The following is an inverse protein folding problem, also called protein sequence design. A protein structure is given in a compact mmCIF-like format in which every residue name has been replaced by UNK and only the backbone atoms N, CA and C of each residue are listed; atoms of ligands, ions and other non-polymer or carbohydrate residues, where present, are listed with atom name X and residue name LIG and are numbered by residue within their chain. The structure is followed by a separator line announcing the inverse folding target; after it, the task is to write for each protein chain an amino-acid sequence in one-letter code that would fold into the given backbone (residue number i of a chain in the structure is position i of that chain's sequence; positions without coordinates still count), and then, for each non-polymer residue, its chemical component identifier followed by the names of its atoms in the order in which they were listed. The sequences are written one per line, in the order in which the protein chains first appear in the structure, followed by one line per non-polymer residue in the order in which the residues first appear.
data_IF_444022966777
#
_entry.id   IF_444022966777
#
_cell.length_a   1.000
_cell.length_b   1.000
_cell.length_c   1.000
_cell.angle_alpha   90.00
_cell.angle_beta   90.00
_cell.angle_gamma   90.00
#
_symmetry.space_group_name_H-M   'P 1'
#
loop_
_entity.id
_entity.type
_entity.pdbx_description
1 polymer ?
#
# COMPACT_ATOMS: atom_id res chain seq x y z
N UNK A 1 19.94 1.07 5.19
CA UNK A 1 19.48 1.78 6.53
C UNK A 1 19.69 2.29 7.98
N UNK A 2 19.74 3.85 7.87
CA UNK A 2 20.74 4.85 8.73
C UNK A 2 19.62 4.44 9.82
N UNK A 3 20.29 3.96 10.87
CA UNK A 3 19.61 3.64 12.01
C UNK A 3 19.73 5.33 13.12
N UNK A 4 19.01 5.81 13.45
CA UNK A 4 18.78 7.14 14.02
C UNK A 4 18.60 6.39 15.52
N UNK A 5 19.56 6.88 15.99
CA UNK A 5 19.63 6.82 17.19
C UNK A 5 18.07 7.19 18.18
N UNK A 6 17.71 7.18 19.66
CA UNK A 6 16.63 7.75 20.26
C UNK A 6 17.32 9.60 20.39
N UNK A 7 18.52 10.26 20.58
CA UNK A 7 18.67 11.20 20.52
C UNK A 7 18.84 12.11 19.48
N UNK A 8 18.94 11.02 18.41
CA UNK A 8 18.85 11.71 17.23
C UNK A 8 17.79 12.07 16.56
N UNK A 9 16.98 10.73 17.07
CA UNK A 9 15.67 11.42 16.41
C UNK A 9 14.49 12.40 17.46
N UNK A 10 14.79 12.26 18.67
CA UNK A 10 14.85 13.56 19.37
C UNK A 10 15.29 15.30 18.81
N UNK A 11 16.38 14.89 18.75
CA UNK A 11 16.93 16.27 18.45
C UNK A 11 16.32 16.37 16.93
N UNK A 12 16.14 15.64 15.79
CA UNK A 12 15.39 16.14 14.65
C UNK A 12 13.61 16.63 14.99
N UNK A 13 12.99 15.88 15.90
CA UNK A 13 11.76 16.47 16.59
C UNK A 13 11.57 17.95 17.19
N UNK A 14 12.90 17.76 18.15
CA UNK A 14 13.40 19.55 18.60
C UNK A 14 13.42 20.52 17.38
N UNK A 15 14.26 19.89 16.38
CA UNK A 15 14.46 20.82 15.45
C UNK A 15 13.59 21.22 14.15
N UNK A 16 12.44 20.82 14.06
CA UNK A 16 11.89 20.79 13.06
C UNK A 16 10.66 22.33 13.30
N UNK A 17 10.92 23.08 12.39
CA UNK A 17 10.11 24.27 12.61
C UNK A 17 8.64 23.82 13.22
N UNK A 18 8.52 24.34 14.53
CA UNK A 18 7.12 24.32 14.94
C UNK A 18 6.09 25.13 14.28
N UNK A 19 4.92 24.85 14.10
CA UNK A 19 4.00 25.94 13.77
C UNK A 19 3.43 26.64 14.32
N UNK A 20 3.75 28.28 13.96
CA UNK A 20 2.65 28.97 15.05
C UNK A 20 1.39 28.36 15.55
N UNK A 21 1.10 28.72 17.03
CA UNK A 21 -0.05 28.35 17.71
C UNK A 21 -1.42 28.01 17.16
N UNK A 22 -1.48 29.29 16.03
CA UNK A 22 -2.54 29.45 15.77
C UNK A 22 -2.81 28.86 14.42
N UNK A 23 -1.57 28.60 13.38
CA UNK A 23 -1.62 27.49 12.49
C UNK A 23 -2.13 26.07 12.65
N UNK A 24 -1.01 25.77 13.84
CA UNK A 24 -1.13 24.51 14.42
C UNK A 24 -2.80 23.98 14.83
N UNK A 25 -3.44 25.17 15.50
CA UNK A 25 -4.42 24.95 15.75
C UNK A 25 -5.35 24.99 14.23
N UNK A 26 -5.87 25.05 13.64
CA UNK A 26 -6.41 25.31 12.26
C UNK A 26 -5.94 23.78 11.53
N UNK A 27 -4.69 23.49 12.06
CA UNK A 27 -4.39 22.14 10.93
C UNK A 27 -4.43 20.77 11.80
N UNK A 28 -5.13 21.07 13.21
CA UNK A 28 -5.23 19.98 14.16
C UNK A 28 -7.28 20.39 13.68
N UNK A 29 -7.72 21.29 13.99
CA UNK A 29 -9.24 21.30 13.36
C UNK A 29 -9.55 20.62 12.11
N UNK A 30 -8.60 21.28 11.04
CA UNK A 30 -8.56 20.71 9.76
C UNK A 30 -8.68 19.06 9.95
N UNK A 31 -7.56 18.62 10.60
CA UNK A 31 -7.34 16.78 10.17
C UNK A 31 -8.61 16.34 11.11
N UNK A 32 -9.13 16.60 12.57
CA UNK A 32 -10.50 16.37 13.23
C UNK A 32 -11.74 16.54 11.96
N UNK A 33 -11.89 17.25 11.38
CA UNK A 33 -13.00 17.22 10.27
C UNK A 33 -12.36 16.27 9.45
N UNK A 34 -11.26 16.06 8.45
CA UNK A 34 -10.90 15.09 7.41
C UNK A 34 -11.15 14.19 8.07
N UNK A 35 -11.12 13.53 9.32
CA UNK A 35 -11.22 12.12 9.82
C UNK A 35 -12.20 11.70 10.36
N UNK A 36 -12.75 12.77 10.74
CA UNK A 36 -14.52 13.09 11.05
C UNK A 36 -15.26 12.28 9.17
N UNK A 37 -15.14 12.49 8.69
CA UNK A 37 -15.41 12.66 7.52
C UNK A 37 -14.98 11.56 6.58
N UNK A 38 -13.75 10.80 6.89
CA UNK A 38 -13.45 9.67 6.34
C UNK A 38 -13.82 8.34 7.04
N UNK A 39 -14.08 8.34 8.69
CA UNK A 39 -14.68 7.50 9.41
C UNK A 39 -16.49 7.48 8.73
N UNK A 40 -17.37 8.74 8.78
CA UNK A 40 -18.30 8.45 8.03
C UNK A 40 -18.98 7.98 7.21
N UNK A 41 -17.66 8.05 6.11
CA UNK A 41 -17.65 7.46 4.42
C UNK A 41 -17.47 5.45 5.25
N UNK A 42 -16.44 5.33 5.62
CA UNK A 42 -16.18 3.99 5.87
C UNK A 42 -17.50 3.56 6.42
N UNK A 43 -18.41 3.64 7.50
CA UNK A 43 -19.33 3.58 8.34
C UNK A 43 -20.58 3.33 7.17
N UNK A 44 -20.47 4.68 5.93
CA UNK A 44 -21.38 4.03 4.52
C UNK A 44 -20.90 3.13 4.04
N UNK A 45 -19.59 2.94 3.62
CA UNK A 45 -19.25 1.32 3.04
C UNK A 45 -19.83 0.35 3.67
N UNK A 46 -19.70 0.23 4.64
CA UNK A 46 -19.97 -1.15 5.98
C UNK A 46 -21.20 -1.36 5.29
N UNK A 47 -22.20 -0.46 5.56
CA UNK A 47 -23.72 -0.39 5.24
C UNK A 47 -24.31 -0.75 4.53
N UNK A 48 -23.71 -0.41 3.26
CA UNK A 48 -23.89 -0.81 1.52
C UNK A 48 -23.73 -2.28 1.29
N UNK A 49 -22.19 -2.42 2.28
CA UNK A 49 -22.27 -3.84 1.88
C UNK A 49 -23.24 -5.26 2.93
N UNK A 50 -23.54 -4.45 3.85
CA UNK A 50 -24.52 -5.02 4.39
C UNK A 50 -26.00 -5.34 4.48
N UNK A 51 -26.10 -3.84 3.58
CA UNK A 51 -27.55 -4.15 3.14
C UNK A 51 -27.18 -4.69 1.82
N UNK A 52 -26.50 -5.24 0.99
CA UNK A 52 -26.02 -5.96 -0.60
C UNK A 52 -26.25 -4.64 -0.88
N UNK A 53 -26.16 -3.82 -1.09
CA UNK A 53 -26.03 -2.28 -2.05
C UNK A 53 -24.45 -2.44 -2.57
N UNK A 54 -23.42 -3.26 -2.18
CA UNK A 54 -22.44 -3.03 -2.58
C UNK A 54 -21.77 -4.55 -2.18
N UNK A 55 -21.04 -5.03 -3.09
CA UNK A 55 -19.89 -6.78 -3.05
C UNK A 55 -19.68 -6.78 -1.73
N UNK A 56 -19.95 -8.14 -0.95
CA UNK A 56 -19.49 -7.70 -0.17
C UNK A 56 -17.84 -8.18 0.06
N UNK A 57 -17.14 -8.33 -0.73
CA UNK A 57 -15.68 -7.70 -1.16
C UNK A 57 -15.49 -6.45 -1.00
N UNK A 58 -16.59 -5.58 -1.02
CA UNK A 58 -16.19 -4.05 -0.97
C UNK A 58 -15.64 -3.58 -2.43
N UNK A 59 -15.41 -4.36 -3.76
CA UNK A 59 -14.89 -3.88 -5.16
C UNK A 59 -15.70 -2.78 -5.00
N UNK A 60 -15.32 -2.18 -6.29
CA UNK A 60 -15.88 -0.66 -6.65
C UNK A 60 -16.16 0.56 -6.13
N UNK A 61 -16.48 0.36 -4.07
CA UNK A 61 -16.42 1.35 -3.46
C UNK A 61 -14.98 2.51 -3.25
N UNK A 62 -14.75 3.67 -3.54
CA UNK A 62 -13.90 4.43 -3.49
C UNK A 62 -14.42 5.56 -3.39
N UNK A 63 -13.45 6.75 -2.46
CA UNK A 63 -13.72 8.01 -2.28
C UNK A 63 -12.43 8.80 -2.17
N UNK A 64 -12.25 9.70 -2.70
CA UNK A 64 -10.92 10.59 -3.22
C UNK A 64 -11.23 11.99 -2.75
N UNK A 65 -10.55 12.46 -1.84
CA UNK A 65 -10.23 13.83 -1.46
C UNK A 65 -8.93 14.42 -2.27
N UNK A 66 -9.21 15.26 -2.86
CA UNK A 66 -8.25 15.89 -3.35
C UNK A 66 -7.29 17.65 -2.87
N UNK A 67 -6.21 16.79 -2.73
CA UNK A 67 -5.28 18.14 -1.35
C UNK A 67 -4.53 18.59 -2.21
N UNK A 68 -4.17 18.51 -3.24
CA UNK A 68 -3.48 19.46 -4.42
C UNK A 68 -2.99 20.77 -4.11
N UNK A 69 -3.83 21.47 -3.44
CA UNK A 69 -4.32 23.21 -3.32
C UNK A 69 -4.47 23.33 -2.22
N UNK A 70 -4.09 22.04 -1.05
CA UNK A 70 -4.26 22.43 0.39
C UNK A 70 -2.85 23.00 0.95
N UNK A 71 -3.20 23.46 2.47
CA UNK A 71 -2.09 24.19 2.68
C UNK A 71 -1.04 23.34 3.17
N UNK A 72 0.07 23.39 2.67
CA UNK A 72 1.38 22.17 2.95
C UNK A 72 1.80 21.76 4.64
N UNK A 73 1.34 23.32 5.33
CA UNK A 73 1.24 23.32 6.85
C UNK A 73 0.33 22.17 7.68
N UNK A 74 -1.01 22.32 6.77
CA UNK A 74 -1.92 21.21 7.25
C UNK A 74 -1.82 19.81 6.58
N UNK A 75 -1.20 19.68 5.76
CA UNK A 75 -0.89 18.74 5.32
C UNK A 75 0.16 18.04 5.79
N UNK A 76 0.97 18.68 6.37
CA UNK A 76 1.87 17.73 7.37
C UNK A 76 1.98 17.44 8.62
N UNK A 77 1.17 18.52 9.34
CA UNK A 77 0.51 17.88 10.49
C UNK A 77 -1.17 16.46 10.70
N UNK A 78 -1.54 16.58 8.98
CA UNK A 78 -2.47 15.20 8.86
C UNK A 78 -1.79 13.99 8.78
N UNK A 79 -0.19 14.28 7.78
CA UNK A 79 0.34 13.35 7.49
C UNK A 79 1.07 12.77 8.50
N UNK A 80 1.66 13.76 9.62
CA UNK A 80 2.25 13.26 10.86
C UNK A 80 0.83 12.06 11.84
N UNK A 81 -0.04 13.08 11.96
CA UNK A 81 -1.03 12.56 12.38
C UNK A 81 -1.51 10.83 12.04
N UNK A 82 -1.75 10.74 10.78
CA UNK A 82 -2.05 9.93 10.09
C UNK A 82 -0.77 8.54 9.93
N UNK A 83 0.81 8.63 10.08
CA UNK A 83 1.38 8.39 9.99
C UNK A 83 1.09 7.20 8.35
N UNK A 84 2.34 6.50 8.53
CA UNK A 84 2.69 5.79 7.37
C UNK A 84 2.50 4.07 7.43
N UNK A 85 1.18 3.46 6.66
CA UNK A 85 1.49 1.93 6.72
C UNK A 85 2.23 0.94 6.43
N UNK A 86 2.15 0.59 5.97
CA UNK A 86 3.31 -1.06 5.78
C UNK A 86 3.40 -1.33 3.61
N UNK A 87 2.35 -0.74 3.76
CA UNK A 87 2.04 -0.82 1.79
C UNK A 87 2.78 0.35 1.16
N UNK A 88 3.48 0.20 0.26
CA UNK A 88 4.42 1.06 -0.88
C UNK A 88 3.99 0.92 -2.09
N UNK A 89 3.36 1.38 -3.20
CA UNK A 89 3.08 1.00 -4.16
C UNK A 89 3.39 1.83 -5.44
N UNK A 90 4.68 1.74 -6.24
CA UNK A 90 5.23 2.41 -7.46
C UNK A 90 4.41 2.03 -8.10
N UNK A 91 4.15 3.10 -9.50
CA UNK A 91 3.19 3.03 -10.66
C UNK A 91 3.77 3.52 -11.96
N UNK A 92 4.53 3.32 -12.87
CA UNK A 92 5.01 3.81 -13.90
C UNK A 92 6.12 4.42 -13.56
N UNK A 93 7.47 2.94 -12.94
CA UNK A 93 8.31 3.47 -12.78
C UNK A 93 8.57 4.68 -11.70
N UNK A 94 7.60 5.39 -10.84
CA UNK A 94 7.38 5.81 -9.70
C UNK A 94 7.15 7.27 -10.16
N UNK A 95 6.27 7.41 -11.28
CA UNK A 95 5.76 8.41 -11.62
C UNK A 95 4.81 8.98 -10.77
N UNK A 96 3.56 7.56 -10.53
CA UNK A 96 3.16 7.58 -9.34
C UNK A 96 2.70 6.54 -8.26
N UNK A 97 2.59 7.26 -6.69
CA UNK A 97 2.75 6.40 -5.49
C UNK A 97 1.48 6.14 -4.88
N UNK A 98 1.38 5.20 -4.34
CA UNK A 98 0.37 4.92 -3.42
C UNK A 98 1.20 4.13 -2.27
N UNK A 99 0.83 5.13 -0.86
CA UNK A 99 0.98 4.38 0.70
C UNK A 99 -0.63 3.96 1.27
N UNK A 100 -0.56 3.26 1.61
CA UNK A 100 -1.02 3.26 2.71
C UNK A 100 -0.82 4.13 4.50
N UNK A 101 -2.02 4.63 4.97
CA UNK A 101 -1.38 4.77 6.12
C UNK A 101 -2.45 3.98 7.39
N UNK A 102 -1.64 4.44 8.88
CA UNK A 102 -2.36 4.29 9.79
C UNK A 102 -3.99 3.92 10.11
N UNK A 103 -4.53 4.25 9.23
CA UNK A 103 -6.13 4.40 8.76
C UNK A 103 -6.04 3.21 7.93
N UNK A 104 -6.40 1.99 8.04
CA UNK A 104 -6.65 0.81 7.20
C UNK A 104 -8.09 1.21 6.37
N UNK A 105 -7.34 1.30 4.93
CA UNK A 105 -8.36 1.25 3.53
C UNK A 105 -7.98 2.95 3.40
N UNK A 106 -7.04 3.71 4.00
CA UNK A 106 -7.21 4.88 3.58
C UNK A 106 -5.83 5.19 3.21
N UNK A 107 -5.59 5.17 1.86
CA UNK A 107 -4.30 5.23 1.46
C UNK A 107 -3.47 6.79 0.75
N UNK A 108 -2.44 7.17 0.57
CA UNK A 108 -2.04 8.59 -0.05
C UNK A 108 -1.53 7.99 -1.38
N UNK A 109 -2.30 9.07 -2.02
CA UNK A 109 -1.91 8.71 -3.90
C UNK A 109 -1.61 10.07 -4.13
N UNK A 110 -0.40 10.31 -4.80
CA UNK A 110 0.80 11.32 -4.96
C UNK A 110 0.94 10.69 -6.84
N UNK A 111 0.93 11.76 -8.13
CA UNK A 111 1.16 11.72 -9.29
C UNK A 111 1.46 13.12 -9.34
N UNK A 112 1.73 12.79 -10.78
CA UNK A 112 2.78 14.06 -11.35
C UNK A 112 4.11 14.27 -11.05
N UNK A 113 4.95 15.75 -11.60
CA UNK A 113 6.60 15.52 -11.39
C UNK A 113 6.34 16.45 -10.26
N UNK A 114 7.20 15.89 -9.35
CA UNK A 114 7.44 16.40 -8.18
C UNK A 114 6.23 15.84 -7.06
N UNK A 115 5.10 15.35 -7.09
CA UNK A 115 4.43 14.88 -6.49
C UNK A 115 3.13 15.96 -6.32
N UNK A 116 3.04 16.89 -7.27
CA UNK A 116 2.29 17.92 -7.36
C UNK A 116 1.08 17.23 -6.98
N UNK A 117 0.45 16.24 -7.79
CA UNK A 117 -1.22 15.88 -7.40
C UNK A 117 -1.20 15.01 -6.25
N UNK A 118 -1.87 15.42 -5.43
CA UNK A 118 -1.35 14.66 -4.01
C UNK A 118 -3.42 14.62 -3.38
N UNK A 119 -3.51 12.89 -3.55
CA UNK A 119 -4.68 12.44 -3.11
C UNK A 119 -5.19 11.74 -1.85
N UNK A 120 -6.16 11.12 -1.04
CA UNK A 120 -6.26 10.86 0.03
C UNK A 120 -7.27 9.85 -1.08
N UNK A 121 -7.48 8.71 -0.68
CA UNK A 121 -8.09 7.55 -1.51
C UNK A 121 -9.01 6.78 -0.52
N UNK A 122 -9.79 6.15 -0.28
CA UNK A 122 -10.40 5.26 0.56
C UNK A 122 -11.54 4.54 0.19
N UNK A 123 -10.54 3.24 -0.14
CA UNK A 123 -10.40 2.10 -0.91
C UNK A 123 -9.96 0.38 0.29
N UNK A 124 -10.10 -0.87 -0.25
CA UNK A 124 -9.48 -2.02 -0.06
C UNK A 124 -7.82 -1.71 -0.61
N UNK A 125 -8.35 -1.38 -1.88
CA UNK A 125 -7.31 -1.04 -2.97
C UNK A 125 -7.90 0.09 -3.95
N UNK A 126 -7.05 1.16 -3.75
CA UNK A 126 -7.06 2.10 -5.05
C UNK A 126 -7.03 1.58 -6.55
N UNK A 127 -8.21 2.48 -7.04
CA UNK A 127 -9.06 1.38 -8.40
C UNK A 127 -7.89 1.93 -9.38
N UNK A 128 -7.04 2.68 -9.40
CA UNK A 128 -5.66 2.91 -10.40
C UNK A 128 -4.54 1.90 -10.24
N UNK A 129 -4.54 0.99 -8.78
CA UNK A 129 -3.48 -0.04 -8.66
C UNK A 129 -4.46 -0.76 -9.36
N UNK A 130 -5.67 -1.38 -9.20
CA UNK A 130 -6.57 -2.39 -9.84
C UNK A 130 -6.50 -2.10 -11.57
N UNK A 131 -6.55 -1.16 -11.90
CA UNK A 131 -6.82 -0.61 -13.48
C UNK A 131 -5.55 -1.12 -14.19
N UNK A 132 -3.97 -0.32 -13.45
CA UNK A 132 -2.95 -0.75 -14.23
C UNK A 132 -2.38 -2.01 -13.87
N UNK A 133 -3.12 -3.17 -12.94
CA UNK A 133 -2.61 -4.44 -12.70
C UNK A 133 -3.02 -5.37 -13.77
N UNK A 134 -4.54 -4.87 -14.73
CA UNK A 134 -5.06 -5.69 -15.40
C UNK A 134 -4.31 -5.19 -16.89
N UNK A 135 -3.28 -4.48 -17.25
CA UNK A 135 -2.71 -4.00 -18.22
C UNK A 135 -1.18 -5.08 -18.48
N UNK A 136 -0.93 -5.61 -19.80
CA UNK A 136 -0.16 -6.25 -20.30
C UNK A 136 -0.47 -7.40 -21.25
N UNK A 137 0.64 -8.03 -22.05
CA UNK A 137 0.40 -8.80 -23.10
C UNK A 137 -0.70 -10.15 -22.23
N UNK A 138 -1.60 -10.76 -23.32
CA UNK A 138 -2.28 -11.63 -23.03
C UNK A 138 -1.73 -12.79 -23.17
N UNK A 139 -0.74 -13.11 -23.39
CA UNK A 139 0.03 -14.35 -23.61
C UNK A 139 1.45 -13.90 -23.62
N UNK A 140 2.05 -15.34 -22.74
CA UNK A 140 3.57 -15.40 -22.69
C UNK A 140 4.20 -14.91 -24.25
N UNK A 141 5.40 -13.89 -24.32
CA UNK A 141 6.41 -14.18 -25.29
C UNK A 141 7.25 -15.79 -25.44
N UNK A 142 6.93 -15.73 -26.87
CA UNK A 142 7.93 -16.73 -26.99
C UNK A 142 9.65 -16.75 -26.48
N UNK A 143 10.44 -17.95 -25.98
CA UNK A 143 11.86 -17.40 -25.76
C UNK A 143 12.25 -17.43 -27.19
N UNK A 144 13.03 -16.65 -27.11
CA UNK A 144 13.92 -16.53 -28.80
C UNK A 144 15.27 -16.54 -28.44
N UNK A 145 15.87 -17.65 -29.17
CA UNK A 145 17.49 -17.57 -28.91
C UNK A 145 17.95 -17.94 -27.47
N UNK A 146 17.43 -18.98 -26.90
CA UNK A 146 17.86 -18.95 -25.51
C UNK A 146 19.14 -19.83 -25.30
N UNK A 147 19.60 -19.47 -24.29
CA UNK A 147 21.62 -19.69 -24.70
C UNK A 147 21.20 -21.21 -23.73
N UNK A 148 22.89 -21.41 -24.26
CA UNK A 148 22.83 -23.35 -23.88
C UNK A 148 22.52 -23.92 -22.68
N UNK A 149 22.15 -22.53 -21.73
CA UNK A 149 21.95 -23.35 -20.24
C UNK A 149 20.55 -23.16 -19.82
N UNK A 150 19.65 -23.06 -21.04
CA UNK A 150 18.46 -22.82 -20.32
C UNK A 150 17.98 -24.42 -20.66
N UNK A 151 16.99 -24.81 -19.46
CA UNK A 151 16.79 -26.04 -19.64
C UNK A 151 14.95 -26.16 -19.05
N UNK A 152 14.68 -25.43 -17.98
CA UNK A 152 13.95 -25.85 -17.36
C UNK A 152 13.03 -24.52 -18.18
N UNK A 153 13.43 -23.29 -18.19
CA UNK A 153 12.10 -22.37 -18.32
C UNK A 153 11.26 -22.49 -19.31
N UNK A 154 11.34 -23.21 -20.28
CA UNK A 154 10.76 -23.38 -21.49
C UNK A 154 9.11 -23.68 -20.85
N UNK A 155 9.72 -24.85 -20.18
CA UNK A 155 8.03 -25.83 -19.13
C UNK A 155 7.40 -24.81 -18.21
N UNK A 156 8.61 -24.18 -17.55
CA UNK A 156 7.85 -23.59 -16.33
C UNK A 156 7.29 -22.14 -17.47
N UNK A 157 7.42 -21.69 -18.27
CA UNK A 157 6.57 -20.64 -19.19
C UNK A 157 5.72 -21.34 -19.79
N UNK A 158 5.75 -22.28 -20.48
CA UNK A 158 4.15 -23.13 -20.55
C UNK A 158 3.10 -23.42 -19.75
N UNK A 159 3.38 -24.40 -18.46
CA UNK A 159 2.69 -24.14 -17.11
C UNK A 159 2.13 -22.69 -16.76
N UNK A 160 2.82 -21.68 -16.80
CA UNK A 160 2.61 -20.11 -16.18
C UNK A 160 1.44 -19.79 -17.58
N UNK A 161 1.38 -20.51 -18.63
CA UNK A 161 0.43 -19.44 -20.03
C UNK A 161 -0.67 -20.77 -19.70
N UNK A 162 -0.53 -22.18 -19.65
CA UNK A 162 -1.54 -22.64 -19.35
C UNK A 162 -2.00 -22.10 -17.99
N UNK A 163 -2.10 -22.13 -17.19
CA UNK A 163 -2.39 -21.57 -15.90
C UNK A 163 -3.33 -20.16 -15.98
N UNK A 164 -2.61 -19.25 -17.17
CA UNK A 164 -2.90 -17.79 -17.64
C UNK A 164 -4.18 -18.37 -18.51
N UNK A 165 -4.19 -19.12 -19.08
CA UNK A 165 -5.19 -19.42 -19.94
C UNK A 165 -6.44 -19.64 -19.23
N UNK A 166 -6.44 -20.62 -18.21
CA UNK A 166 -7.38 -21.15 -16.96
C UNK A 166 -7.74 -20.22 -16.12
N UNK A 167 -7.37 -19.03 -15.64
CA UNK A 167 -7.38 -17.74 -14.77
C UNK A 167 -8.59 -17.13 -15.44
N UNK A 168 -9.81 -17.05 -14.21
CA UNK A 168 -11.11 -16.24 -14.09
C UNK A 168 -10.05 -14.79 -13.64
N UNK A 169 -10.02 -13.89 -14.53
CA UNK A 169 -9.99 -12.23 -14.31
C UNK A 169 -10.91 -11.43 -13.59
N UNK A 170 -12.36 -12.11 -13.88
CA UNK A 170 -13.24 -11.53 -13.29
C UNK A 170 -13.77 -12.14 -11.96
N UNK A 171 -13.23 -12.99 -11.45
CA UNK A 171 -13.45 -12.67 -9.83
C UNK A 171 -12.60 -11.83 -9.24
N UNK A 172 -13.52 -11.08 -8.13
CA UNK A 172 -12.92 -9.67 -7.49
C UNK A 172 -11.96 -9.53 -6.89
N UNK A 173 -11.62 -8.60 -6.12
CA UNK A 173 -10.20 -8.62 -5.27
C UNK A 173 -10.18 -9.41 -4.61
N UNK A 174 -9.17 -10.25 -4.13
CA UNK A 174 -8.93 -11.13 -3.07
C UNK A 174 -9.88 -10.62 -1.74
N UNK A 175 -10.00 -11.47 -1.01
CA UNK A 175 -10.52 -10.67 0.91
C UNK A 175 -9.51 -11.38 1.81
N UNK A 176 -8.63 -12.59 1.37
CA UNK A 176 -7.78 -13.04 1.94
C UNK A 176 -6.45 -13.46 1.52
N UNK A 177 -5.42 -13.41 2.13
CA UNK A 177 -4.24 -14.04 1.91
C UNK A 177 -4.40 -15.34 1.09
N UNK A 178 -5.22 -16.25 1.82
CA UNK A 178 -5.52 -17.52 1.58
C UNK A 178 -6.21 -17.90 0.42
N UNK A 179 -6.78 -16.80 -0.62
CA UNK A 179 -7.95 -16.85 -1.65
C UNK A 179 -6.77 -17.99 -2.45
N UNK A 180 -7.38 -19.20 -3.38
CA UNK A 180 -6.80 -19.44 -4.26
C UNK A 180 -6.29 -19.02 -5.28
N UNK A 181 -5.19 -18.41 -5.51
CA UNK A 181 -3.97 -18.07 -6.95
C UNK A 181 -3.31 -19.29 -7.11
N UNK A 182 -2.84 -19.45 -8.02
CA UNK A 182 -1.29 -19.90 -8.78
C UNK A 182 -0.37 -19.71 -8.72
N UNK A 183 0.28 -20.52 -7.57
CA UNK A 183 2.01 -20.48 -7.21
C UNK A 183 2.42 -20.91 -7.48
N UNK A 184 4.01 -20.71 -8.45
CA UNK A 184 5.11 -21.35 -8.86
C UNK A 184 6.17 -21.04 -8.38
N UNK A 185 6.70 -21.99 -7.28
CA UNK A 185 7.76 -21.75 -6.09
C UNK A 185 8.94 -21.55 -7.08
N UNK A 186 9.91 -20.95 -7.39
CA UNK A 186 10.93 -21.02 -7.67
C UNK A 186 12.21 -22.02 -7.57
N UNK A 187 12.42 -21.68 -6.32
CA UNK A 187 13.39 -22.72 -5.56
C UNK A 187 12.69 -23.85 -5.69
N UNK A 188 12.04 -24.35 -5.50
CA UNK A 188 11.58 -25.39 -5.73
C UNK A 188 11.81 -26.13 -7.17
N UNK A 189 11.92 -25.58 -8.42
CA UNK A 189 12.41 -25.96 -9.54
C UNK A 189 13.80 -25.87 -10.14
N UNK A 190 14.27 -27.49 -10.41
CA UNK A 190 15.76 -27.45 -10.86
C UNK A 190 16.09 -26.12 -12.13
N UNK A 191 16.20 -24.77 -11.59
CA UNK A 191 16.91 -23.67 -12.35
C UNK A 191 18.80 -23.72 -12.44
N UNK A 192 18.85 -23.35 -13.67
CA UNK A 192 19.76 -22.59 -14.22
C UNK A 192 20.39 -21.57 -14.00
N UNK A 193 21.42 -20.86 -13.82
CA UNK A 193 21.25 -19.33 -14.27
C UNK A 193 20.69 -19.07 -15.36
N UNK A 194 21.05 -19.54 -16.33
CA UNK A 194 20.39 -19.23 -18.07
C UNK A 194 18.64 -19.32 -17.56
N UNK A 195 18.36 -20.27 -17.09
CA UNK A 195 16.74 -20.77 -16.75
C UNK A 195 16.52 -19.25 -16.19
N UNK A 196 16.60 -18.70 -15.34
CA UNK A 196 16.15 -17.61 -14.45
C UNK A 196 16.41 -16.65 -15.55
N UNK A 197 17.52 -16.13 -16.23
CA UNK A 197 17.64 -14.78 -16.63
C UNK A 197 16.24 -14.90 -18.19
N UNK A 198 16.31 -16.22 -18.54
CA UNK A 198 15.30 -16.60 -19.27
C UNK A 198 14.01 -16.01 -18.85
N UNK A 199 13.69 -16.73 -17.43
CA UNK A 199 12.39 -16.12 -17.33
C UNK A 199 12.18 -14.50 -17.21
N UNK A 200 13.24 -13.80 -16.61
CA UNK A 200 13.37 -13.09 -16.27
C UNK A 200 13.03 -11.79 -17.38
N UNK A 201 13.82 -12.16 -18.36
CA UNK A 201 13.72 -11.11 -19.48
C UNK A 201 12.26 -11.74 -20.59
N UNK A 202 12.47 -12.76 -20.56
CA UNK A 202 10.90 -12.90 -21.42
C UNK A 202 9.59 -12.34 -20.94
N UNK A 203 9.18 -12.47 -19.49
CA UNK A 203 8.05 -11.70 -18.82
C UNK A 203 8.78 -10.17 -18.04
N UNK A 204 9.58 -10.19 -17.99
CA UNK A 204 9.74 -8.69 -17.64
C UNK A 204 9.06 -7.67 -16.57
N UNK A 205 9.54 -6.59 -16.28
CA UNK A 205 8.64 -6.24 -15.10
C UNK A 205 7.49 -5.00 -15.70
N UNK A 206 6.11 -4.92 -15.11
CA UNK A 206 5.36 -4.25 -15.39
C UNK A 206 5.57 -3.14 -14.56
N UNK A 207 4.28 -2.51 -14.83
CA UNK A 207 4.25 -0.44 -14.22
C UNK A 207 3.81 -0.93 -13.02
N UNK A 208 3.66 -1.89 -12.23
CA UNK A 208 3.44 -2.09 -10.62
C UNK A 208 4.90 -2.11 -9.46
N UNK A 209 5.05 -2.12 -8.26
CA UNK A 209 6.17 -1.82 -7.61
C UNK A 209 5.67 -2.03 -6.65
N UNK A 210 5.23 -2.82 -5.65
CA UNK A 210 5.02 -3.13 -3.84
C UNK A 210 5.86 -3.54 -3.31
N UNK A 211 6.00 -2.68 -2.44
CA UNK A 211 7.12 -2.89 -1.14
C UNK A 211 6.01 -3.47 -0.40
N UNK A 212 6.24 -4.54 0.53
CA UNK A 212 5.48 -4.27 2.02
C UNK A 212 6.77 -4.48 2.83
N UNK A 213 6.06 -3.83 4.26
CA UNK A 213 7.11 -3.47 5.30
C UNK A 213 6.52 -4.11 6.69
N UNK A 214 6.75 -5.51 6.75
CA UNK A 214 6.88 -5.72 7.99
C UNK A 214 7.63 -6.66 9.02
N UNK A 215 7.31 -7.67 10.03
CA UNK A 215 8.12 -8.64 9.80
C UNK A 215 9.43 -9.20 9.09
N UNK A 216 8.85 -9.30 7.81
CA UNK A 216 9.39 -9.40 6.75
C UNK A 216 9.44 -8.35 5.35
N UNK A 217 10.18 -8.07 4.77
CA UNK A 217 10.30 -7.38 3.43
C UNK A 217 9.48 -8.20 2.55
N UNK A 218 8.63 -7.55 1.75
CA UNK A 218 7.93 -8.51 0.40
C UNK A 218 8.13 -7.40 -0.55
N UNK A 219 8.36 -8.16 -1.82
CA UNK A 219 8.52 -6.92 -2.57
C UNK A 219 7.55 -8.32 -3.90
N UNK A 220 6.48 -6.95 -4.36
CA UNK A 220 5.65 -7.76 -5.43
C UNK A 220 5.63 -6.96 -6.78
N UNK A 221 6.14 -7.57 -7.51
CA UNK A 221 5.67 -6.60 -8.99
C UNK A 221 4.90 -7.58 -10.13
N UNK A 222 3.94 -6.63 -10.70
CA UNK A 222 3.36 -7.16 -11.92
C UNK A 222 4.57 -7.56 -12.74
N UNK A 223 4.59 -8.62 -14.06
CA UNK A 223 5.07 -8.76 -15.35
C UNK A 223 4.28 -7.71 -16.04
N UNK A 224 5.21 -8.28 -17.55
CA UNK A 224 4.57 -7.24 -18.63
C UNK A 224 3.10 -8.16 -19.19
N UNK A 225 3.29 -9.73 -18.55
CA UNK A 225 2.10 -10.42 -19.17
C UNK A 225 1.02 -9.92 -17.73
N UNK A 226 -0.70 -9.81 -18.15
CA UNK A 226 -1.66 -9.20 -17.52
C UNK A 226 -1.64 -10.54 -16.10
N UNK A 227 -2.52 -10.23 -15.37
CA UNK A 227 -2.28 -11.01 -14.43
C UNK A 227 -1.11 -12.01 -13.67
N UNK A 228 -0.42 -11.78 -14.19
CA UNK A 228 1.17 -12.81 -13.86
C UNK A 228 1.95 -11.67 -13.13
N UNK A 229 2.74 -11.91 -11.46
CA UNK A 229 2.62 -11.21 -10.76
C UNK A 229 4.40 -12.28 -10.50
N UNK A 230 5.31 -11.43 -9.96
CA UNK A 230 6.93 -12.30 -9.12
C UNK A 230 6.44 -11.40 -7.96
N UNK A 231 6.15 -12.59 -6.67
CA UNK A 231 6.74 -12.41 -5.71
C UNK A 231 7.70 -12.83 -5.10
N UNK A 232 8.61 -11.59 -3.63
CA UNK A 232 10.10 -12.20 -3.18
C UNK A 232 9.69 -11.91 -1.86
N UNK A 233 9.94 -12.55 -0.75
CA UNK A 233 10.16 -12.33 0.58
C UNK A 233 11.47 -12.43 0.93
N UNK A 234 11.74 -11.43 1.41
CA UNK A 234 13.37 -11.74 2.36
C UNK A 234 13.05 -11.09 3.69
N UNK A 235 13.78 -11.67 4.59
CA UNK A 235 14.27 -11.64 5.97
C UNK A 235 14.86 -10.49 6.58
N UNK A 236 14.60 -10.07 7.66
CA UNK A 236 15.74 -9.17 8.36
C UNK A 236 17.18 -9.80 8.00
N UNK A 237 17.46 -10.76 7.85
CA UNK A 237 19.02 -10.82 7.36
C UNK A 237 19.58 -11.04 5.64
N UNK A 238 18.65 -10.54 4.99
CA UNK A 238 18.66 -10.45 3.66
C UNK A 238 18.69 -12.15 2.93
N UNK A 239 18.04 -12.96 3.41
CA UNK A 239 18.00 -14.48 2.98
C UNK A 239 16.34 -13.95 2.20
N UNK A 240 16.58 -14.60 1.14
CA UNK A 240 15.26 -14.92 0.31
C UNK A 240 14.38 -16.10 1.04
N UNK A 241 12.99 -15.84 1.65
CA UNK A 241 12.26 -16.81 2.14
C UNK A 241 11.52 -17.49 0.40
N UNK A 242 11.06 -16.77 -0.15
CA UNK A 242 10.61 -16.80 -0.91
C UNK A 242 10.54 -16.26 -2.41
N UNK A 243 10.85 -16.76 -3.53
CA UNK A 243 10.60 -16.42 -5.00
C UNK A 243 10.11 -16.89 -5.54
N UNK A 244 8.70 -16.98 -6.06
CA UNK A 244 7.48 -17.23 -6.47
C UNK A 244 6.87 -15.70 -7.71
N UNK A 245 6.39 -17.47 -9.22
CA UNK A 245 4.86 -16.10 -10.15
C UNK A 245 4.06 -16.57 -9.70
N UNK A 246 3.37 -15.79 -9.34
CA UNK A 246 1.67 -15.96 -8.84
C UNK A 246 1.12 -15.17 -9.79
N UNK A 247 -0.15 -16.11 -9.79
CA UNK A 247 -1.53 -15.50 -11.23
C UNK A 247 -2.80 -15.37 -10.42
N UNK A 248 -2.43 -13.92 -10.16
CA UNK A 248 -3.77 -13.07 -9.45
C UNK A 248 -4.12 -12.11 -10.05
N UNK A 249 -5.51 -11.30 -10.42
CA UNK A 249 -5.64 -10.01 -10.79
C UNK A 249 -4.74 -9.26 -10.03
N UNK A 250 -4.80 -9.34 -8.80
CA UNK A 250 -3.93 -8.53 -7.47
C UNK A 250 -3.73 -10.14 -6.78
N UNK A 251 -2.48 -9.75 -6.12
CA UNK A 251 -1.64 -10.58 -5.09
C UNK A 251 -2.76 -10.17 -3.99
N UNK A 252 -3.33 -11.34 -3.19
CA UNK A 252 -4.32 -10.89 -1.70
C UNK A 252 -3.73 -10.62 -0.78
N UNK A 253 -1.84 -10.51 -1.01
CA UNK A 253 -1.14 -9.56 0.09
C UNK A 253 -1.13 -8.29 -0.39
N UNK A 254 -1.89 -7.46 -1.32
CA UNK A 254 -1.53 -6.16 -1.08
C UNK A 254 -2.78 -5.27 -1.04
N UNK A 255 -4.40 -6.04 -1.28
CA UNK A 255 -5.55 -4.91 -0.80
C UNK A 255 -5.55 -4.96 1.25
N UNK A 256 -6.26 -4.37 1.09
CA UNK A 256 -6.25 -4.17 2.99
C UNK A 256 -7.99 -5.06 2.83
N UNK A 257 -7.52 -6.46 3.73
CA UNK A 257 -8.83 -7.28 4.10
C UNK A 257 -10.24 -6.57 4.47
N UNK A 258 -11.16 -7.11 4.12
CA UNK A 258 -12.45 -6.66 4.92
C UNK A 258 -12.50 -6.30 6.32
N UNK A 259 -11.72 -7.38 7.18
CA UNK A 259 -11.93 -6.92 8.63
C UNK A 259 -11.17 -5.58 8.99
N UNK A 260 -9.97 -5.50 8.10
CA UNK A 260 -9.04 -4.07 8.33
C UNK A 260 -9.60 -2.83 8.28
N UNK A 261 -10.39 -3.18 6.89
CA UNK A 261 -11.06 -2.05 6.31
C UNK A 261 -12.36 -1.59 7.37
N UNK A 262 -13.22 -2.40 8.42
CA UNK A 262 -13.93 -2.56 9.07
C UNK A 262 -13.33 -1.27 10.40
N UNK A 263 -12.22 -1.79 10.81
CA UNK A 263 -11.63 -1.64 11.82
C UNK A 263 -10.59 0.19 11.39
N UNK A 264 -10.91 0.36 10.10
CA UNK A 264 -10.60 2.04 9.83
C UNK A 264 -10.85 3.32 10.78
N UNK A 265 -12.83 2.58 10.72
CA UNK A 265 -13.74 3.66 11.24
C UNK A 265 -13.27 3.60 13.28
N UNK A 266 -12.73 3.21 13.78
CA UNK A 266 -12.21 2.97 15.08
C UNK A 266 -10.98 3.79 15.24
N UNK A 267 -10.07 3.31 13.94
CA UNK A 267 -8.80 3.96 14.26
C UNK A 267 -8.93 5.22 14.08
N UNK A 268 -9.72 6.02 13.39
CA UNK A 268 -9.88 7.49 13.05
C UNK A 268 -10.71 8.31 14.30
N UNK A 269 -11.39 6.96 15.29
CA UNK A 269 -11.95 7.52 16.25
C UNK A 269 -11.24 7.76 17.11
N UNK A 270 -9.93 6.91 17.46
CA UNK A 270 -8.85 6.77 18.12
C UNK A 270 -8.35 7.87 18.01
N UNK A 271 -7.34 8.34 16.36
CA UNK A 271 -6.86 9.78 16.58
C UNK A 271 -8.04 10.83 16.59
N UNK A 272 -8.76 10.74 16.47
CA UNK A 272 -9.75 12.48 16.71
C UNK A 272 -9.55 12.71 17.94
N UNK A 273 -9.73 11.36 18.63
CA UNK A 273 -9.94 11.83 20.32
C UNK A 273 -8.30 12.33 20.90
N UNK A 274 -7.00 11.24 20.35
CA UNK A 274 -5.76 11.77 20.74
C UNK A 274 -5.44 13.13 20.19
N UNK A 275 -5.50 13.95 19.28
CA UNK A 275 -5.95 15.26 18.64
C UNK A 275 -6.52 16.22 19.75
N UNK A 276 -7.58 15.95 19.98
CA UNK A 276 -8.92 16.84 20.74
C UNK A 276 -8.07 16.86 21.84
N UNK A 277 -7.51 15.60 22.65
CA UNK A 277 -7.14 15.38 23.87
C UNK A 277 -5.49 16.51 23.78
N UNK A 278 -5.03 16.39 22.90
CA UNK A 278 -3.75 17.65 23.06
C UNK A 278 -4.17 18.99 22.57
N UNK A 279 -5.08 19.02 21.75
CA UNK A 279 -5.55 20.39 21.69
C UNK A 279 -6.24 20.85 23.35
N UNK A 280 -6.75 20.15 24.08
CA UNK A 280 -7.30 20.65 25.32
C UNK A 280 -6.30 20.58 26.71
N UNK A 281 -5.18 19.82 26.52
CA UNK A 281 -4.46 19.87 27.51
C UNK A 281 -3.14 21.43 27.03
N UNK A 282 -3.35 21.83 25.75
CA UNK A 282 -2.58 22.91 25.29
C UNK A 282 -1.19 22.95 24.76
N UNK A 283 -1.32 21.26 24.60
CA UNK A 283 0.49 21.01 23.66
C UNK A 283 0.29 20.96 22.52
N UNK A 284 -1.27 21.00 21.59
CA UNK A 284 -1.52 22.14 20.53
C UNK A 284 -1.67 22.96 20.81
N UNK A 285 -1.50 23.99 19.73
CA UNK A 285 -1.99 25.70 19.53
C UNK A 285 -1.50 26.63 20.84
N UNK A 286 -0.52 26.12 21.12
CA UNK A 286 0.19 27.49 22.44
C UNK A 286 -0.39 26.90 23.42
N UNK A 287 -1.32 26.62 23.89
CA UNK A 287 -1.87 26.32 25.18
C UNK A 287 -0.95 26.49 26.50
N UNK A 288 -0.74 26.69 27.81
CA UNK A 288 0.06 26.82 28.96
C UNK A 288 -0.27 25.13 29.23
N UNK A 289 0.71 24.13 29.31
CA UNK A 289 1.34 23.33 30.10
C UNK A 289 1.28 23.48 31.57
N UNK A 290 0.20 22.93 32.33
CA UNK A 290 0.41 23.22 33.79
C UNK A 290 1.03 22.24 34.10
N UNK A 291 1.98 22.93 34.78
CA UNK A 291 3.29 21.74 35.32
C UNK A 291 2.88 20.89 36.45
N UNK A 292 2.30 21.21 36.71
CA UNK A 292 1.15 19.40 37.87
C UNK A 292 0.76 17.88 36.84
N UNK A 293 1.22 18.22 35.71
CA UNK A 293 0.80 16.99 34.91
C UNK A 293 1.93 15.93 34.34
N UNK A 294 3.43 16.84 34.38
CA UNK A 294 4.10 16.16 34.14
C UNK A 294 4.83 14.92 35.22
N UNK A 295 4.39 15.15 36.64
CA UNK A 295 5.02 14.69 37.28
C UNK A 295 4.62 13.05 37.53
N UNK A 296 3.35 12.99 37.05
CA UNK A 296 2.43 11.68 37.32
C UNK A 296 2.57 10.78 35.98
N UNK A 297 3.88 10.77 35.26
CA UNK A 297 4.12 9.21 34.14
C UNK A 297 5.26 8.71 34.51
#
# INVERSE_FOLDING_TARGET
MQTFTVEEAARRWLSAPKLDPETEREAAEATIAFLTDVRSKIEAHLEDIKAGRAPADGSGLQDVWDFSHFDPKHIDFLLATLGEGEVRIKLFGGEAKAGDTSVPGLWRVQSGRSGQENFFVLARLPRTVQVVGTRGLDKIPQLVNPSADVFAAPAILQELQYRLDAFDADAGVPDMPTDPCFMLELKRQPLSPGDMTALLSTLGQGDIDVELQGITRSHIQNTKVRNLWRTRIINNAGKTLLDAYVIAKVPPEIPISAEEFADGAAKCTDLIEWVRHDLQRGTLGGGEIKAEEVLNV
#
